data_IF_683931168394
#
_entry.id   IF_683931168394
#
_cell.length_a   1.000
_cell.length_b   1.000
_cell.length_c   1.000
_cell.angle_alpha   90.00
_cell.angle_beta   90.00
_cell.angle_gamma   90.00
#
_symmetry.space_group_name_H-M   'P 1'
#
loop_
_entity.id
_entity.type
_entity.pdbx_description
1 polymer ?
#
# COMPACT_ATOMS: atom_id res chain seq x y z
N UNK A 1 1.53 -29.92 2.39
CA UNK A 1 1.70 -28.89 1.70
C UNK A 1 0.82 -27.99 2.61
N UNK A 2 1.98 -27.00 2.82
CA UNK A 2 1.55 -25.12 3.16
C UNK A 2 0.14 -25.15 1.86
N UNK A 3 -0.65 -24.46 2.51
CA UNK A 3 -1.71 -23.69 1.33
C UNK A 3 -1.35 -22.53 0.66
N UNK A 4 -1.19 -22.23 -0.54
CA UNK A 4 -0.53 -21.34 -0.98
C UNK A 4 -1.26 -19.34 -0.58
N UNK A 5 -0.53 -18.99 -0.26
CA UNK A 5 -0.55 -17.55 0.19
C UNK A 5 -1.28 -16.55 -1.02
N UNK A 6 -2.35 -15.74 -0.53
CA UNK A 6 -2.87 -14.91 -1.21
C UNK A 6 -2.55 -13.21 -0.96
N UNK A 7 -2.61 -12.80 -1.61
CA UNK A 7 -2.03 -11.29 -1.17
C UNK A 7 -3.29 -10.41 -2.60
N UNK A 8 -3.72 -9.67 -1.99
CA UNK A 8 -4.15 -8.38 -2.73
C UNK A 8 -3.44 -7.37 -2.76
N UNK A 9 -2.46 -6.90 -3.41
CA UNK A 9 -2.48 -5.57 -3.77
C UNK A 9 -3.27 -4.48 -4.02
N UNK A 10 -3.32 -3.59 -3.28
CA UNK A 10 -3.89 -2.64 -3.83
C UNK A 10 -3.25 -1.30 -4.05
N UNK A 11 -3.32 -0.82 -5.59
CA UNK A 11 -2.79 0.53 -6.25
C UNK A 11 -3.89 1.79 -5.65
N UNK A 12 -3.88 2.73 -4.69
CA UNK A 12 -4.57 3.75 -4.45
C UNK A 12 -4.55 4.51 -5.54
N UNK A 13 -5.61 5.23 -5.93
CA UNK A 13 -6.28 5.59 -6.55
C UNK A 13 -6.35 5.31 -8.17
N UNK A 14 -6.24 5.89 -9.05
CA UNK A 14 -6.85 5.81 -10.81
C UNK A 14 -7.88 6.64 -11.15
N UNK A 15 -7.84 5.89 -13.17
CA UNK A 15 -8.77 6.76 -13.89
C UNK A 15 -8.82 8.21 -13.85
N UNK A 16 -9.60 9.37 -13.64
CA UNK A 16 -9.72 10.45 -13.44
C UNK A 16 -9.23 11.05 -12.26
N UNK A 17 -8.88 9.95 -10.85
CA UNK A 17 -8.78 10.53 -9.65
C UNK A 17 -6.73 10.51 -9.56
N UNK A 18 -6.31 11.35 -9.64
CA UNK A 18 -4.58 11.58 -9.63
C UNK A 18 -4.15 10.77 -8.41
N UNK A 19 -4.96 11.00 -7.20
CA UNK A 19 -4.37 10.94 -5.74
C UNK A 19 -4.20 12.89 -5.69
N UNK A 20 -2.73 12.73 -4.81
CA UNK A 20 -1.93 13.71 -4.39
C UNK A 20 -1.09 14.26 -6.09
N UNK A 21 -1.19 15.13 -5.91
CA UNK A 21 -0.01 15.52 -7.25
C UNK A 21 1.35 16.88 -6.45
N UNK A 22 2.57 15.94 -6.37
CA UNK A 22 3.42 16.69 -5.93
C UNK A 22 3.95 17.98 -6.94
N UNK A 23 5.07 18.74 -6.37
CA UNK A 23 5.45 20.27 -7.06
C UNK A 23 5.51 20.17 -8.45
N UNK A 24 6.52 19.20 -8.34
CA UNK A 24 6.53 19.11 -10.40
C UNK A 24 6.07 18.02 -10.82
N UNK A 25 4.72 18.26 -10.55
CA UNK A 25 3.44 17.24 -11.16
C UNK A 25 3.40 15.85 -11.46
N UNK A 26 4.19 15.24 -10.60
CA UNK A 26 4.08 13.74 -10.37
C UNK A 26 2.76 12.81 -9.49
N UNK A 27 1.88 12.03 -10.48
CA UNK A 27 0.86 12.09 -9.78
C UNK A 27 1.12 10.83 -9.05
N UNK A 28 -0.15 10.81 -7.79
CA UNK A 28 0.07 9.83 -6.52
C UNK A 28 -0.16 8.29 -7.22
N UNK A 29 -1.32 8.54 -8.33
CA UNK A 29 -1.86 6.82 -8.98
C UNK A 29 -0.44 6.66 -9.71
N UNK A 30 0.13 7.18 -10.49
CA UNK A 30 1.25 6.10 -11.22
C UNK A 30 2.52 5.82 -10.26
N UNK A 31 2.61 6.47 -9.29
CA UNK A 31 3.72 5.46 -8.45
C UNK A 31 3.36 4.43 -7.47
N UNK A 32 2.03 5.04 -6.94
CA UNK A 32 1.22 3.38 -6.75
C UNK A 32 1.26 1.96 -6.95
N UNK A 33 0.69 2.41 -8.59
CA UNK A 33 0.54 1.63 -9.80
C UNK A 33 1.96 1.03 -9.72
N UNK A 34 3.18 1.84 -9.96
CA UNK A 34 4.86 1.20 -10.17
C UNK A 34 5.03 0.08 -9.27
N UNK A 35 5.15 0.84 -8.02
CA UNK A 35 5.16 0.11 -6.57
C UNK A 35 4.85 -1.12 -6.69
N UNK A 36 3.02 -1.20 -6.57
CA UNK A 36 2.61 -2.25 -6.83
C UNK A 36 3.00 -3.53 -7.47
N UNK A 37 3.27 -3.37 -8.44
CA UNK A 37 3.93 -4.07 -9.81
C UNK A 37 4.81 -4.64 -9.83
N UNK A 38 6.26 -3.76 -9.14
CA UNK A 38 7.16 -4.38 -8.73
C UNK A 38 7.12 -5.67 -7.50
N UNK A 39 6.20 -5.43 -6.51
CA UNK A 39 5.85 -5.50 -5.18
C UNK A 39 5.24 -6.83 -6.16
N UNK A 40 4.66 -7.08 -7.10
CA UNK A 40 3.69 -8.32 -7.35
C UNK A 40 4.62 -9.19 -7.79
N UNK A 41 5.72 -8.51 -8.50
CA UNK A 41 6.49 -9.35 -9.43
C UNK A 41 7.86 -10.62 -8.45
N UNK A 42 8.26 -9.41 -7.06
CA UNK A 42 8.73 -10.51 -5.75
C UNK A 42 7.69 -11.28 -5.34
N UNK A 43 6.85 -11.12 -4.57
CA UNK A 43 5.51 -11.83 -4.37
C UNK A 43 5.43 -13.26 -5.14
N UNK A 44 5.01 -12.77 -6.42
CA UNK A 44 4.76 -13.92 -7.27
C UNK A 44 5.99 -14.90 -7.28
N UNK A 45 7.65 -14.15 -7.54
CA UNK A 45 8.68 -15.60 -7.97
C UNK A 45 9.05 -16.30 -6.51
N UNK A 46 8.44 -15.84 -5.15
CA UNK A 46 8.37 -16.69 -3.88
C UNK A 46 7.18 -17.64 -4.02
N UNK A 47 6.21 -17.98 -4.71
CA UNK A 47 5.10 -18.63 -5.25
C UNK A 47 3.98 -18.61 -4.23
N UNK A 48 3.57 -16.59 -3.92
CA UNK A 48 2.70 -16.03 -3.09
C UNK A 48 1.18 -16.00 -4.65
N UNK A 49 0.46 -15.65 -4.22
CA UNK A 49 -0.56 -15.79 -5.50
C UNK A 49 -1.00 -14.29 -5.02
N UNK A 50 -0.98 -13.53 -6.06
CA UNK A 50 -1.39 -12.34 -6.02
C UNK A 50 -1.89 -11.63 -6.94
N UNK A 51 -3.15 -10.70 -6.31
CA UNK A 51 -4.62 -9.96 -6.87
C UNK A 51 -4.15 -8.55 -6.81
N UNK A 52 -4.20 -7.59 -8.09
CA UNK A 52 -4.09 -6.54 -7.76
C UNK A 52 -5.66 -6.01 -7.90
N UNK A 53 -6.11 -4.57 -7.44
CA UNK A 53 -6.93 -4.08 -7.00
C UNK A 53 -7.21 -3.47 -9.13
N UNK A 54 -6.14 -3.13 -9.05
CA UNK A 54 -6.12 -2.60 -10.87
C UNK A 54 -4.47 -2.94 -11.54
N UNK A 55 -4.12 -2.71 -12.73
CA UNK A 55 -3.05 -3.59 -13.41
C UNK A 55 -2.81 -2.11 -14.69
N UNK A 56 -3.98 -1.31 -15.02
CA UNK A 56 -3.98 0.03 -15.67
C UNK A 56 -3.58 0.85 -14.75
N UNK A 57 -4.37 2.11 -15.88
CA UNK A 57 -4.71 3.58 -15.59
C UNK A 57 -5.78 3.80 -14.75
N UNK A 58 -6.60 2.89 -15.05
CA UNK A 58 -7.96 2.77 -14.70
C UNK A 58 -8.17 2.82 -13.45
N UNK A 59 -9.41 3.35 -12.85
CA UNK A 59 -9.76 2.76 -11.56
C UNK A 59 -11.04 1.39 -11.73
N UNK A 60 -12.11 1.28 -10.62
CA UNK A 60 -12.95 0.41 -11.03
C UNK A 60 -14.59 1.13 -11.27
N UNK A 61 -14.63 1.92 -10.99
CA UNK A 61 -15.57 2.75 -11.51
C UNK A 61 -15.81 2.28 -12.74
N UNK A 62 -17.52 2.92 -12.97
CA UNK A 62 -17.58 2.47 -14.62
C UNK A 62 -17.73 3.92 -14.96
N UNK A 63 -17.47 4.02 -16.33
CA UNK A 63 -17.21 5.09 -17.58
C UNK A 63 -18.51 5.92 -16.91
N UNK A 64 -18.30 7.24 -16.59
CA UNK A 64 -19.01 8.38 -16.27
C UNK A 64 -20.01 7.95 -14.89
N UNK A 65 -19.65 7.53 -14.13
CA UNK A 65 -20.30 7.42 -12.66
C UNK A 65 -20.33 8.49 -12.43
N UNK A 66 -21.52 8.91 -11.82
CA UNK A 66 -21.39 10.49 -11.04
C UNK A 66 -21.02 10.40 -9.27
N UNK A 67 -20.55 9.25 -8.64
CA UNK A 67 -19.91 8.94 -7.60
C UNK A 67 -18.72 8.06 -8.00
N UNK A 68 -17.99 8.23 -8.93
CA UNK A 68 -16.93 7.39 -9.56
C UNK A 68 -15.99 6.61 -8.32
N UNK A 69 -15.38 7.92 -7.54
CA UNK A 69 -14.64 7.58 -6.56
C UNK A 69 -15.23 6.77 -5.41
N UNK A 70 -16.66 6.88 -5.18
CA UNK A 70 -17.36 5.95 -4.04
C UNK A 70 -17.14 4.55 -4.77
N UNK A 71 -17.85 4.52 -6.10
CA UNK A 71 -18.02 3.13 -6.40
C UNK A 71 -16.54 2.51 -6.51
N UNK A 72 -15.69 3.37 -7.09
CA UNK A 72 -14.52 2.38 -7.23
C UNK A 72 -13.50 2.11 -5.50
N UNK A 73 -13.71 2.74 -4.50
CA UNK A 73 -13.57 2.06 -3.65
C UNK A 73 -14.38 0.86 -3.05
N UNK A 74 -15.83 1.06 -3.18
CA UNK A 74 -16.67 -0.29 -2.81
C UNK A 74 -16.16 -1.64 -3.73
N UNK A 75 -15.86 -0.97 -4.63
CA UNK A 75 -15.41 -2.20 -5.59
C UNK A 75 -14.19 -2.65 -5.30
N UNK A 76 -12.95 -2.05 -4.90
CA UNK A 76 -12.13 -2.53 -4.63
C UNK A 76 -12.04 -3.36 -2.87
N UNK A 77 -13.15 -3.00 -2.07
CA UNK A 77 -13.58 -3.69 -1.50
C UNK A 77 -14.35 -5.16 -1.36
N UNK A 78 -15.38 -4.89 -2.35
CA UNK A 78 -15.90 -6.00 -2.89
C UNK A 78 -14.67 -7.27 -3.41
N UNK A 79 -13.78 -6.64 -4.12
CA UNK A 79 -12.59 -7.55 -4.97
C UNK A 79 -11.77 -8.24 -3.79
N UNK A 80 -11.73 -7.61 -2.68
CA UNK A 80 -10.96 -8.37 -1.31
C UNK A 80 -11.45 -8.75 -0.73
N UNK A 81 -12.86 -8.90 -0.42
CA UNK A 81 -14.02 -10.04 -0.30
C UNK A 81 -14.42 -11.71 -0.72
N UNK A 82 -14.71 -10.59 -2.10
CA UNK A 82 -14.06 -12.19 -2.87
C UNK A 82 -12.93 -12.79 -3.43
N UNK A 83 -11.88 -12.23 -2.82
CA UNK A 83 -11.02 -13.31 -2.96
C UNK A 83 -10.01 -14.06 -1.80
N UNK A 84 -10.77 -13.04 -0.75
CA UNK A 84 -10.50 -13.18 0.79
C UNK A 84 -8.76 -13.99 0.92
N UNK A 85 -7.99 -12.71 0.83
CA UNK A 85 -6.62 -12.97 0.68
C UNK A 85 -6.12 -13.24 2.28
N UNK A 86 -5.04 -13.68 2.32
CA UNK A 86 -4.07 -13.62 3.71
C UNK A 86 -4.32 -12.75 4.09
N UNK A 87 -3.43 -11.69 3.50
CA UNK A 87 -3.18 -9.87 3.70
C UNK A 87 -3.70 -8.95 2.31
N UNK A 88 -3.93 -7.97 2.88
CA UNK A 88 -4.26 -6.95 1.90
C UNK A 88 -3.11 -5.35 2.00
N UNK A 89 -2.55 -5.36 1.14
CA UNK A 89 -1.42 -3.90 0.90
C UNK A 89 -2.11 -2.98 0.21
N UNK A 90 -2.10 -2.04 0.42
CA UNK A 90 -2.85 -0.66 -0.12
C UNK A 90 -1.40 0.06 0.01
N UNK A 91 -0.93 0.66 -1.37
CA UNK A 91 0.24 1.72 -1.46
C UNK A 91 -0.29 2.77 -1.99
N UNK A 92 0.02 3.53 -1.55
CA UNK A 92 -0.47 5.18 -1.33
C UNK A 92 0.64 6.36 -1.22
N UNK A 93 1.01 7.66 -1.58
CA UNK A 93 1.68 8.15 -0.95
C UNK A 93 1.06 9.63 -0.46
N UNK A 94 1.83 9.81 0.73
CA UNK A 94 1.17 11.07 1.58
C UNK A 94 1.27 12.00 1.36
N UNK A 95 0.77 13.29 1.86
CA UNK A 95 1.03 14.52 1.60
C UNK A 95 0.25 15.08 2.95
N UNK A 96 1.29 16.02 3.70
CA UNK A 96 1.17 17.33 4.71
C UNK A 96 1.11 18.72 4.01
N UNK A 97 0.41 20.00 5.10
CA UNK A 97 0.92 21.13 4.48
C UNK A 97 2.09 21.93 4.68
N UNK A 98 2.85 21.30 6.08
CA UNK A 98 4.44 21.36 5.88
C UNK A 98 5.42 20.42 5.26
N UNK A 99 5.84 21.25 4.51
CA UNK A 99 6.56 20.51 3.07
C UNK A 99 7.87 20.05 3.87
N UNK A 100 8.06 20.03 5.27
CA UNK A 100 9.14 19.52 5.79
C UNK A 100 8.97 18.22 6.20
N UNK A 101 7.90 17.44 6.51
CA UNK A 101 7.17 16.60 6.86
C UNK A 101 8.09 15.41 5.96
N UNK A 102 8.45 14.27 6.21
CA UNK A 102 8.73 13.07 5.58
C UNK A 102 8.57 12.10 5.89
N UNK A 103 9.01 11.25 5.59
CA UNK A 103 9.27 9.56 5.62
C UNK A 103 8.04 8.62 5.99
N UNK A 104 8.14 7.09 5.37
CA UNK A 104 7.18 6.43 5.31
C UNK A 104 6.87 5.73 6.39
N UNK A 105 5.26 5.98 6.02
CA UNK A 105 4.38 5.26 7.47
C UNK A 105 3.29 4.07 7.18
N UNK A 106 3.35 3.54 8.11
CA UNK A 106 2.10 2.10 7.68
C UNK A 106 0.79 2.25 8.52
N UNK A 107 -0.03 2.26 8.43
CA UNK A 107 -1.22 2.48 8.72
C UNK A 107 -2.20 1.37 9.11
N UNK A 108 -3.05 1.14 10.00
CA UNK A 108 -3.84 -0.06 10.35
C UNK A 108 -5.12 0.05 11.10
N UNK A 109 -6.19 -1.11 10.82
CA UNK A 109 -7.17 -0.37 11.77
C UNK A 109 -7.04 -0.63 13.20
N UNK A 110 -7.65 -0.14 13.96
CA UNK A 110 -7.38 -0.07 15.26
C UNK A 110 -7.76 -1.22 16.11
N UNK A 111 -8.88 -2.04 15.43
CA UNK A 111 -9.17 -3.47 15.74
C UNK A 111 -9.13 -4.73 15.12
N UNK A 112 -7.85 -4.03 14.72
CA UNK A 112 -7.22 -5.85 13.50
C UNK A 112 -5.90 -6.16 14.23
N UNK A 113 -5.93 -6.58 15.26
CA UNK A 113 -4.72 -7.15 16.02
C UNK A 113 -3.46 -7.99 14.90
N UNK A 114 -3.93 -8.96 13.88
CA UNK A 114 -3.05 -8.61 12.91
C UNK A 114 -3.22 -8.14 11.80
N UNK A 115 -3.57 -7.28 11.69
CA UNK A 115 -3.20 -5.37 10.81
C UNK A 115 -2.29 -5.12 11.51
N UNK A 116 -2.33 -5.09 13.05
CA UNK A 116 -1.04 -3.89 13.37
C UNK A 116 0.20 -4.88 13.60
N UNK A 117 0.46 -6.53 13.79
CA UNK A 117 1.53 -7.20 13.26
C UNK A 117 1.59 -7.15 12.56
N UNK A 118 1.33 -7.16 11.07
CA UNK A 118 1.77 -6.64 9.58
C UNK A 118 1.91 -5.07 9.21
N UNK A 119 1.10 -4.30 9.81
CA UNK A 119 1.96 -2.91 9.88
C UNK A 119 3.19 -2.84 10.26
N UNK A 120 3.61 -3.44 12.02
CA UNK A 120 4.39 -3.24 12.00
C UNK A 120 6.22 -3.96 11.54
N UNK A 121 5.22 -5.36 11.44
CA UNK A 121 6.42 -5.57 10.17
C UNK A 121 7.53 -4.93 8.74
N UNK A 122 5.95 -4.54 8.29
CA UNK A 122 6.42 -3.44 7.15
C UNK A 122 6.54 -2.57 7.24
N UNK A 123 6.51 -1.94 8.37
CA UNK A 123 6.96 -0.37 8.95
C UNK A 123 8.86 -0.65 9.53
N UNK A 124 8.97 -1.44 10.15
CA UNK A 124 10.32 -1.81 10.98
C UNK A 124 10.97 -2.14 9.34
N UNK A 125 10.34 -3.08 8.22
CA UNK A 125 11.22 -3.77 6.93
C UNK A 125 11.62 -1.76 6.31
N UNK A 126 10.92 -0.84 5.88
CA UNK A 126 10.80 0.02 6.02
C UNK A 126 12.37 1.21 6.58
N UNK A 127 11.89 1.19 7.42
CA UNK A 127 13.40 1.77 8.46
C UNK A 127 14.61 0.96 8.35
N UNK A 128 14.60 -0.44 8.43
CA UNK A 128 15.39 -0.79 8.64
C UNK A 128 16.08 -0.63 6.77
N UNK A 129 15.67 -1.11 5.51
CA UNK A 129 15.81 -1.23 4.50
C UNK A 129 15.75 -0.12 3.23
N UNK A 130 14.97 1.28 3.63
CA UNK A 130 14.66 2.24 2.97
C UNK A 130 15.40 3.68 3.50
N UNK A 131 15.22 4.07 4.79
CA UNK A 131 15.67 4.95 5.23
C UNK A 131 15.47 4.87 7.38
N UNK A 132 16.93 4.71 7.37
CA UNK A 132 17.42 3.95 8.94
C UNK A 132 17.23 5.19 9.63
N UNK A 133 17.09 6.79 9.15
CA UNK A 133 16.63 8.11 9.72
C UNK A 133 15.15 7.93 10.26
N UNK A 134 14.07 7.60 9.95
CA UNK A 134 13.13 7.42 9.73
C UNK A 134 12.65 7.26 10.98
N UNK A 135 11.89 7.91 12.25
CA UNK A 135 10.95 7.55 13.16
C UNK A 135 10.03 7.26 13.21
N UNK A 136 8.79 7.29 12.41
CA UNK A 136 7.59 7.07 12.58
C UNK A 136 7.57 5.37 12.99
N UNK A 137 6.54 5.09 13.40
CA UNK A 137 5.65 3.45 13.89
C UNK A 137 4.43 3.68 13.02
N UNK A 138 3.95 2.13 13.30
CA UNK A 138 3.19 1.96 12.82
C UNK A 138 2.33 2.62 13.45
N UNK A 139 0.78 3.28 12.52
CA UNK A 139 -0.20 4.24 13.25
C UNK A 139 -1.71 3.22 13.10
N UNK A 140 -2.28 3.54 14.33
CA UNK A 140 -3.64 2.99 14.00
C UNK A 140 -4.45 4.33 13.18
N UNK A 141 -5.88 3.88 12.52
CA UNK A 141 -6.22 4.55 11.50
C UNK A 141 -7.93 4.53 11.63
N UNK A 142 -8.32 4.81 12.13
CA UNK A 142 -10.42 4.42 11.59
C UNK A 142 -11.35 4.85 10.78
N UNK A 143 -10.10 5.80 9.85
CA UNK A 143 -11.07 6.62 8.87
C UNK A 143 -10.92 5.71 7.40
N UNK A 144 -9.44 5.32 6.94
CA UNK A 144 -9.40 5.01 6.22
C UNK A 144 -10.42 3.54 5.06
N UNK A 145 -11.39 3.65 4.17
CA UNK A 145 -12.25 2.95 4.18
C UNK A 145 -11.96 1.63 4.08
N UNK A 146 -11.05 1.40 3.10
CA UNK A 146 -10.59 0.20 3.17
C UNK A 146 -10.05 -0.87 4.37
N UNK A 147 -9.51 -0.04 5.27
CA UNK A 147 -9.14 -0.52 6.54
C UNK A 147 -10.04 -0.75 7.54
N UNK A 148 -11.37 0.15 7.48
CA UNK A 148 -12.39 -0.18 8.69
C UNK A 148 -13.66 -0.49 7.94
N UNK A 149 -13.97 -1.34 6.50
CA UNK A 149 -14.67 -2.24 5.87
C UNK A 149 -14.39 -3.60 5.77
N UNK A 150 -12.80 -3.84 5.94
CA UNK A 150 -12.27 -5.40 5.37
C UNK A 150 -12.34 -5.85 6.86
N UNK A 151 -12.51 -7.17 7.03
CA UNK A 151 -12.19 -7.59 8.18
C UNK A 151 -10.73 -8.51 8.10
N UNK A 152 -10.12 -8.71 6.95
CA UNK A 152 -8.89 -9.20 6.29
C UNK A 152 -7.88 -8.14 7.04
N UNK A 153 -6.61 -8.82 7.31
CA UNK A 153 -5.50 -8.14 7.66
C UNK A 153 -5.01 -7.28 6.97
N UNK A 154 -5.13 -5.61 6.76
CA UNK A 154 -5.05 -4.67 6.11
C UNK A 154 -4.20 -3.50 6.81
N UNK A 155 -3.63 -3.19 5.77
CA UNK A 155 -2.33 -1.65 5.68
C UNK A 155 -2.46 -0.94 4.21
N UNK A 156 -2.58 0.19 4.97
CA UNK A 156 -2.23 1.39 4.19
C UNK A 156 -0.43 2.04 4.41
N UNK A 157 0.12 2.01 3.29
CA UNK A 157 1.53 2.21 2.98
C UNK A 157 2.02 3.56 2.38
N UNK A 158 1.69 4.38 3.78
CA UNK A 158 1.97 5.61 2.86
C UNK A 158 4.04 5.78 2.73
N UNK A 159 4.18 5.32 1.47
CA UNK A 159 5.61 5.27 1.17
C UNK A 159 6.80 6.53 1.21
N UNK A 160 6.41 8.00 1.23
CA UNK A 160 6.67 9.05 1.63
C UNK A 160 5.51 9.94 1.38
N UNK A 161 6.18 11.53 1.53
CA UNK A 161 5.28 12.41 1.19
C UNK A 161 5.42 13.22 -0.05
N UNK A 162 4.55 13.03 -1.29
CA UNK A 162 4.62 14.13 -2.53
C UNK A 162 4.71 15.08 -2.39
N UNK A 163 4.19 15.99 -1.01
CA UNK A 163 4.37 17.42 -0.64
C UNK A 163 5.81 17.63 -0.17
N UNK A 164 7.02 16.69 0.25
CA UNK A 164 8.08 16.88 -0.03
C UNK A 164 8.98 17.16 -0.89
N UNK A 165 9.82 18.12 -1.15
CA UNK A 165 10.58 17.89 -2.89
C UNK A 165 11.28 17.00 -3.10
N UNK A 166 11.89 16.28 -1.85
CA UNK A 166 13.14 15.66 -1.86
C UNK A 166 12.61 14.37 -1.86
N UNK A 167 11.53 13.86 -0.48
CA UNK A 167 10.93 12.47 -1.34
C UNK A 167 10.04 12.17 -2.38
N UNK A 168 9.06 13.60 -3.44
CA UNK A 168 8.71 13.57 -4.64
C UNK A 168 9.47 13.38 -5.54
N UNK A 169 11.03 13.71 -5.90
CA UNK A 169 11.98 13.21 -6.43
C UNK A 169 12.21 11.43 -6.25
N UNK A 170 12.71 11.30 -4.87
CA UNK A 170 12.90 9.91 -4.69
C UNK A 170 11.70 8.63 -5.30
N UNK A 171 10.41 8.79 -4.75
CA UNK A 171 9.52 8.65 -5.31
C UNK A 171 8.90 8.05 -6.85
N UNK A 172 9.75 8.97 -7.36
CA UNK A 172 9.31 9.65 -8.89
C UNK A 172 10.97 8.77 -9.42
N UNK A 173 11.92 7.80 -9.11
CA UNK A 173 13.33 7.16 -9.25
C UNK A 173 12.57 5.72 -9.21
N UNK A 174 13.11 4.85 -9.87
CA UNK A 174 12.85 3.74 -10.19
C UNK A 174 13.58 2.57 -9.35
N UNK A 175 14.83 3.22 -8.79
CA UNK A 175 15.41 1.99 -8.14
C UNK A 175 14.92 2.58 -6.72
N UNK A 176 14.90 3.65 -6.14
CA UNK A 176 13.86 3.96 -5.09
C UNK A 176 12.83 3.24 -5.19
N UNK A 177 11.66 2.96 -5.92
CA UNK A 177 10.35 2.26 -5.75
C UNK A 177 10.81 1.08 -5.82
N UNK A 178 11.73 0.45 -6.52
CA UNK A 178 12.39 -1.08 -6.56
C UNK A 178 12.79 -0.97 -4.41
N UNK A 179 13.68 -0.43 -4.20
CA UNK A 179 13.79 -0.35 -2.57
C UNK A 179 12.72 -0.37 -1.76
N UNK A 180 11.81 0.00 -2.15
CA UNK A 180 10.26 0.63 -1.62
C UNK A 180 9.46 -1.18 -1.32
N UNK A 181 9.03 -2.10 -2.60
CA UNK A 181 8.58 -2.91 -3.02
C UNK A 181 9.17 -4.21 -2.09
N UNK A 182 10.82 -3.99 -2.35
CA UNK A 182 11.42 -4.87 -1.89
C UNK A 182 11.25 -5.27 -0.15
N UNK A 183 11.20 -3.13 0.32
CA UNK A 183 11.11 -4.00 2.13
C UNK A 183 9.83 -4.30 2.19
N UNK A 184 9.15 -3.65 1.47
CA UNK A 184 7.44 -4.00 1.55
C UNK A 184 7.66 -5.46 1.63
N UNK A 185 7.64 -6.17 0.48
CA UNK A 185 8.03 -7.39 0.26
C UNK A 185 8.36 -8.11 1.81
N UNK A 186 9.72 -7.67 2.26
CA UNK A 186 10.54 -8.45 3.37
C UNK A 186 9.55 -8.11 4.76
N UNK A 187 8.74 -7.42 5.15
CA UNK A 187 7.76 -7.33 6.04
C UNK A 187 6.72 -7.90 5.75
N UNK A 188 6.20 -8.55 4.26
CA UNK A 188 5.34 -9.07 4.35
C UNK A 188 5.30 -10.72 4.89
N UNK A 189 6.94 -11.61 4.06
CA UNK A 189 7.56 -12.48 4.67
C UNK A 189 7.34 -12.18 6.08
N UNK A 190 8.40 -11.41 7.16
CA UNK A 190 8.57 -11.38 8.21
C UNK A 190 6.99 -11.60 9.20
N UNK A 191 5.97 -10.82 8.38
CA UNK A 191 4.50 -11.49 8.95
C UNK A 191 3.94 -12.64 8.86
N UNK A 192 3.87 -13.36 7.91
CA UNK A 192 3.77 -14.48 7.41
C UNK A 192 4.58 -15.74 8.61
N UNK A 193 5.80 -15.08 8.80
CA UNK A 193 6.53 -16.37 9.43
C UNK A 193 6.17 -16.21 11.10
N UNK A 194 6.13 -15.05 11.42
CA UNK A 194 5.42 -14.62 13.09
C UNK A 194 4.02 -14.95 13.23
N UNK A 195 2.69 -14.89 12.21
CA UNK A 195 1.40 -15.71 12.40
C UNK A 195 1.55 -17.05 12.08
N UNK A 196 2.64 -17.82 11.37
CA UNK A 196 2.54 -18.90 11.67
C UNK A 196 3.00 -19.90 12.90
N UNK A 197 3.50 -18.74 13.54
CA UNK A 197 3.79 -19.60 15.35
C UNK A 197 3.22 -19.08 16.66
N UNK A 198 1.67 -18.16 16.08
CA UNK A 198 1.06 -18.03 17.31
C UNK A 198 -0.13 -19.17 16.63
#
# INVERSE_FOLDING_TARGET
KAATKVVVLDSGHGGDDPGKIGANGVKEKDINLAIARLLKKKLEKQGILVVMTREGEDDLSDPGAVNAKVQDLQRRVQLIHEKKPDCVISIHQNSYPDAAVKGAQVFYHKSSERGKILAECVQESLKSRVDGSNRRMAKENKEYYILRTTQIPAVIVECGFLSNAEEEKLLNDTAYQERLAWAVYCGILDYFEKISII
#
